data_IF_478327249821
#
_entry.id   IF_478327249821
#
_cell.length_a   1.000
_cell.length_b   1.000
_cell.length_c   1.000
_cell.angle_alpha   90.00
_cell.angle_beta   90.00
_cell.angle_gamma   90.00
#
_symmetry.space_group_name_H-M   'P 1'
#
loop_
_entity.id
_entity.type
_entity.pdbx_description
1 polymer ?
#
# COMPACT_ATOMS: atom_id res chain seq x y z
N UNK A 1 -1.13 17.81 6.84
CA UNK A 1 -0.07 18.00 5.93
C UNK A 1 -0.58 17.26 5.39
N UNK A 2 -1.59 17.74 4.22
CA UNK A 2 -2.12 16.87 3.10
C UNK A 2 -0.28 17.02 2.06
N UNK A 3 -1.25 15.92 1.25
CA UNK A 3 -0.31 15.03 0.32
C UNK A 3 -0.92 14.75 -0.73
N UNK A 4 -0.84 15.01 -1.95
CA UNK A 4 -1.79 13.85 -3.38
C UNK A 4 -0.23 13.97 -4.55
N UNK A 5 -0.55 12.48 -4.78
CA UNK A 5 0.07 12.58 -6.28
C UNK A 5 -0.76 11.47 -7.39
N UNK A 6 -0.65 11.67 -8.61
CA UNK A 6 -1.18 11.00 -9.79
C UNK A 6 -0.01 9.57 -9.98
N UNK A 7 -0.66 7.93 -9.82
CA UNK A 7 0.16 7.23 -10.35
C UNK A 7 -0.56 7.03 -11.64
N UNK A 8 -0.06 7.65 -12.56
CA UNK A 8 -0.74 7.45 -13.99
C UNK A 8 -0.83 5.63 -14.63
N UNK A 9 0.06 4.80 -13.80
CA UNK A 9 -0.05 3.42 -14.04
C UNK A 9 -0.89 2.41 -13.99
N UNK A 10 -1.43 3.09 -12.46
CA UNK A 10 -2.18 2.28 -11.22
C UNK A 10 -3.70 2.70 -11.52
N UNK A 11 -3.58 3.84 -11.65
CA UNK A 11 -5.66 4.31 -11.65
C UNK A 11 -5.27 5.68 -12.58
N UNK A 12 -6.93 6.19 -12.72
CA UNK A 12 -7.26 7.10 -13.09
C UNK A 12 -7.60 8.10 -12.38
N UNK A 13 -7.19 7.66 -11.14
CA UNK A 13 -7.67 8.50 -9.80
C UNK A 13 -6.30 8.87 -9.06
N UNK A 14 -6.29 10.13 -8.22
CA UNK A 14 -5.81 10.53 -7.91
C UNK A 14 -5.30 9.72 -6.29
N UNK A 15 -3.68 9.62 -6.01
CA UNK A 15 -3.81 8.95 -4.38
C UNK A 15 -3.82 10.40 -3.61
N UNK A 16 -4.32 10.68 -2.55
CA UNK A 16 -4.61 11.43 -1.41
C UNK A 16 -4.30 11.40 0.07
N UNK A 17 -3.74 11.95 0.55
CA UNK A 17 -3.20 11.22 2.15
C UNK A 17 -3.02 13.25 2.86
N UNK A 18 -2.79 12.39 4.41
CA UNK A 18 -2.39 13.51 5.50
C UNK A 18 -1.31 12.84 6.23
N UNK A 19 -0.33 13.45 5.85
CA UNK A 19 0.99 12.73 6.19
C UNK A 19 0.97 12.89 8.32
N UNK A 20 0.24 13.84 8.76
CA UNK A 20 0.04 13.85 10.48
C UNK A 20 -0.98 13.27 10.82
N UNK A 21 -1.99 12.32 10.22
CA UNK A 21 -3.25 12.22 10.45
C UNK A 21 -3.07 10.97 11.68
N UNK A 22 -3.03 11.03 13.01
CA UNK A 22 -3.39 10.14 13.97
C UNK A 22 -2.13 10.10 14.47
N UNK A 23 -0.85 11.12 13.90
CA UNK A 23 0.57 11.62 14.69
C UNK A 23 0.61 11.91 15.97
N UNK A 24 1.54 11.29 16.93
CA UNK A 24 1.64 11.45 18.46
C UNK A 24 2.84 12.42 18.35
N UNK A 25 3.94 12.23 17.59
CA UNK A 25 5.35 12.56 17.48
C UNK A 25 5.87 12.85 16.33
N UNK A 26 6.56 13.54 16.05
CA UNK A 26 7.86 13.39 14.84
C UNK A 26 9.32 13.30 15.54
N UNK A 27 10.33 11.99 14.93
CA UNK A 27 11.32 11.66 15.41
C UNK A 27 12.40 12.05 14.27
N UNK A 28 13.52 12.57 14.59
CA UNK A 28 14.41 12.85 13.46
C UNK A 28 15.46 11.41 13.71
N UNK A 29 16.29 11.51 12.85
CA UNK A 29 17.70 9.95 12.24
C UNK A 29 17.02 9.17 12.87
N UNK A 30 15.67 8.41 12.54
CA UNK A 30 14.76 7.26 13.51
C UNK A 30 14.67 6.01 12.70
N UNK A 31 15.54 5.37 13.93
CA UNK A 31 15.74 3.46 13.44
C UNK A 31 14.96 2.91 12.88
N UNK A 32 14.93 2.15 11.82
CA UNK A 32 13.89 1.38 11.14
C UNK A 32 14.74 -0.01 11.03
N UNK A 33 14.16 -1.08 11.27
CA UNK A 33 14.77 -2.86 10.89
C UNK A 33 13.72 -3.18 9.74
N UNK A 34 14.34 -3.33 8.93
CA UNK A 34 13.75 -3.77 7.26
C UNK A 34 13.63 -5.11 7.64
N UNK A 35 12.80 -6.36 7.22
CA UNK A 35 12.15 -7.45 7.44
C UNK A 35 13.67 -7.81 7.03
N UNK A 36 13.97 -7.68 6.14
CA UNK A 36 15.67 -8.73 5.40
C UNK A 36 16.51 -8.03 6.17
N UNK A 37 16.67 -7.88 7.37
CA UNK A 37 17.79 -7.65 8.48
C UNK A 37 18.70 -6.53 8.44
N UNK A 38 18.40 -5.40 7.49
CA UNK A 38 19.18 -4.02 7.42
C UNK A 38 18.39 -3.03 8.14
N UNK A 39 19.02 -2.36 8.62
CA UNK A 39 18.80 -0.93 9.21
C UNK A 39 18.55 -0.12 8.69
N UNK A 40 17.78 0.91 8.29
CA UNK A 40 18.03 2.14 7.73
C UNK A 40 17.01 3.22 9.01
N UNK A 41 17.85 4.76 8.64
CA UNK A 41 17.41 5.63 9.43
C UNK A 41 16.71 6.54 8.61
N UNK A 42 15.55 7.01 8.93
CA UNK A 42 14.62 7.49 8.35
C UNK A 42 15.31 9.37 8.73
N UNK A 43 15.24 10.11 8.06
CA UNK A 43 15.97 11.47 8.04
C UNK A 43 14.58 11.96 9.28
N UNK A 44 13.53 11.98 8.87
CA UNK A 44 12.26 12.40 9.69
C UNK A 44 11.44 10.96 9.74
N UNK A 45 10.98 10.83 10.36
CA UNK A 45 9.85 9.63 10.84
C UNK A 45 8.19 10.44 11.57
N UNK A 46 6.87 10.40 11.02
CA UNK A 46 6.17 10.92 11.93
C UNK A 46 5.74 9.61 12.52
N UNK A 47 5.44 9.56 13.78
CA UNK A 47 5.06 8.77 14.67
C UNK A 47 3.52 8.53 15.46
N UNK A 48 2.82 7.84 14.97
CA UNK A 48 1.30 7.30 15.95
C UNK A 48 0.95 6.28 16.89
N UNK A 49 0.15 6.45 17.47
CA UNK A 49 0.43 5.66 18.53
C UNK A 49 0.09 4.09 18.13
N UNK A 50 0.18 3.23 19.12
CA UNK A 50 0.17 1.73 18.98
C UNK A 50 -1.19 1.68 19.16
N UNK A 51 -1.64 0.48 17.71
CA UNK A 51 -2.91 0.13 18.15
C UNK A 51 -2.08 -1.50 18.81
N UNK A 52 -1.60 -2.07 19.58
CA UNK A 52 -1.59 -2.78 20.09
C UNK A 52 -0.63 -2.71 21.40
N UNK A 53 0.78 -2.47 21.12
CA UNK A 53 2.06 -2.04 21.94
C UNK A 53 3.09 -1.76 21.13
N UNK A 54 3.62 -1.84 20.14
CA UNK A 54 4.45 -0.55 19.28
C UNK A 54 4.15 0.30 18.67
N UNK A 55 4.05 1.48 18.52
CA UNK A 55 4.08 2.91 18.23
C UNK A 55 4.94 2.54 16.56
N UNK A 56 3.53 2.94 15.78
CA UNK A 56 3.59 3.12 14.61
C UNK A 56 4.15 4.17 13.57
N UNK A 57 5.25 3.85 12.96
CA UNK A 57 5.50 5.31 11.84
C UNK A 57 4.47 5.17 10.56
N UNK A 58 3.53 6.24 10.61
CA UNK A 58 3.11 6.46 10.09
C UNK A 58 3.13 7.41 8.53
N UNK A 59 4.21 7.94 8.39
CA UNK A 59 5.05 8.37 6.81
C UNK A 59 6.77 8.83 7.58
N UNK A 60 7.13 8.86 6.68
CA UNK A 60 8.97 9.14 6.43
C UNK A 60 9.14 9.81 5.48
N UNK A 61 9.89 10.90 5.89
CA UNK A 61 11.01 12.42 5.33
C UNK A 61 12.01 12.23 4.98
N UNK A 62 12.27 12.50 3.69
CA UNK A 62 13.82 11.92 3.57
C UNK A 62 14.76 13.27 3.01
N UNK A 63 15.62 13.41 3.33
CA UNK A 63 16.07 15.17 2.33
C UNK A 63 17.34 14.86 2.06
N UNK A 64 17.49 14.78 0.35
CA UNK A 64 18.64 14.15 -0.47
C UNK A 64 19.65 15.19 -0.89
N UNK A 65 20.72 15.00 -0.52
CA UNK A 65 21.73 15.68 -1.27
C UNK A 65 22.72 15.13 -2.15
N UNK A 66 22.05 15.78 -3.55
CA UNK A 66 23.60 15.14 -4.36
C UNK A 66 23.44 13.78 -5.38
N UNK A 67 22.37 13.23 -5.29
CA UNK A 67 22.95 12.07 -5.61
C UNK A 67 21.12 11.35 -6.02
N UNK A 68 21.50 10.08 -7.10
CA UNK A 68 20.59 9.08 -7.81
C UNK A 68 19.30 8.78 -6.76
N UNK A 69 18.58 8.49 -7.11
CA UNK A 69 17.34 8.05 -6.39
C UNK A 69 18.06 6.64 -5.32
N UNK A 70 18.23 6.64 -4.51
CA UNK A 70 18.48 5.18 -4.10
C UNK A 70 17.67 4.15 -3.55
N UNK A 71 17.85 2.88 -4.07
CA UNK A 71 17.03 1.20 -4.40
C UNK A 71 16.53 0.88 -3.01
N UNK A 72 17.50 1.57 -1.76
CA UNK A 72 17.31 1.32 -0.57
C UNK A 72 15.79 1.66 0.09
N UNK A 73 15.26 3.11 -0.69
CA UNK A 73 14.43 3.50 -0.57
C UNK A 73 12.94 3.25 -1.04
N UNK A 74 13.29 2.23 -1.84
CA UNK A 74 12.53 1.50 -2.97
C UNK A 74 12.28 0.63 -2.13
N UNK A 75 13.20 -0.29 -1.31
CA UNK A 75 12.94 -1.31 -0.82
C UNK A 75 12.25 -0.84 0.59
N UNK A 76 12.49 0.08 0.97
CA UNK A 76 12.04 0.39 2.62
C UNK A 76 10.36 0.74 2.08
N UNK A 77 10.50 1.52 1.57
CA UNK A 77 9.09 1.60 0.95
C UNK A 77 8.00 0.65 0.81
N UNK A 78 8.60 -0.59 -0.01
CA UNK A 78 8.28 -1.74 -0.31
C UNK A 78 7.99 -2.97 0.68
N UNK A 79 8.99 -2.62 1.89
CA UNK A 79 8.46 -3.33 3.25
C UNK A 79 7.86 -3.06 3.95
N UNK A 80 7.71 -1.97 4.68
CA UNK A 80 7.51 -1.26 5.82
C UNK A 80 5.71 -0.66 5.40
N UNK A 81 5.44 -0.56 4.70
CA UNK A 81 4.26 0.07 4.72
C UNK A 81 3.33 1.18 4.77
N UNK A 82 4.25 2.32 4.87
CA UNK A 82 4.06 3.78 4.97
C UNK A 82 4.27 4.65 3.50
N UNK A 83 3.47 6.05 3.86
CA UNK A 83 4.33 7.07 2.96
C UNK A 83 5.61 7.25 2.77
N UNK A 84 6.17 7.16 1.92
CA UNK A 84 7.71 7.76 2.32
C UNK A 84 7.51 9.19 1.46
N UNK A 85 7.98 10.63 1.57
CA UNK A 85 8.11 11.18 0.63
C UNK A 85 9.92 11.73 0.53
N UNK A 86 10.12 12.20 -0.54
CA UNK A 86 11.76 12.32 -0.59
C UNK A 86 11.67 13.76 -1.15
N UNK A 87 13.11 14.34 -0.36
CA UNK A 87 13.04 16.03 -0.99
C UNK A 87 14.42 16.01 -1.40
N UNK A 88 14.55 16.64 -2.54
CA UNK A 88 15.48 16.95 -3.18
C UNK A 88 15.71 18.37 -2.97
N UNK A 89 17.42 18.79 -2.30
CA UNK A 89 17.25 20.20 -1.95
C UNK A 89 19.55 20.41 -2.29
N UNK A 90 19.27 19.52 -3.51
CA UNK A 90 20.77 19.65 -4.14
C UNK A 90 20.99 21.25 -4.62
N UNK A 91 19.63 21.37 -5.28
CA UNK A 91 20.11 22.91 -5.71
C UNK A 91 20.12 24.56 -5.32
N UNK A 92 19.79 24.09 -3.35
CA UNK A 92 19.75 24.55 -2.09
C UNK A 92 20.39 25.41 -1.96
N UNK A 93 20.57 26.22 -1.32
CA UNK A 93 20.85 27.06 -0.19
C UNK A 93 20.67 26.96 1.20
N UNK A 94 21.71 27.03 2.36
CA UNK A 94 20.97 26.87 3.60
C UNK A 94 20.25 27.96 3.90
N UNK A 95 20.03 29.01 3.45
CA UNK A 95 19.02 30.58 3.78
C UNK A 95 17.95 29.99 3.14
N UNK A 96 17.45 28.58 2.09
CA UNK A 96 16.19 29.08 1.34
C UNK A 96 15.54 27.64 2.47
N UNK A 97 16.46 26.87 3.27
CA UNK A 97 15.41 26.02 4.00
C UNK A 97 15.19 26.56 5.58
N UNK A 98 14.00 27.38 4.82
CA UNK A 98 12.94 28.03 6.53
C UNK A 98 11.55 26.90 6.49
N UNK A 99 11.17 26.81 7.56
CA UNK A 99 9.92 26.72 7.59
C UNK A 99 8.93 26.58 6.95
N UNK A 100 9.03 27.68 6.24
CA UNK A 100 7.76 28.26 5.26
C UNK A 100 7.79 27.37 3.79
N UNK A 101 9.26 27.31 3.61
CA UNK A 101 9.02 26.38 2.59
C UNK A 101 9.22 24.90 2.86
N UNK A 102 9.28 24.52 3.94
CA UNK A 102 9.46 23.17 4.32
C UNK A 102 8.22 22.91 4.58
N UNK A 103 7.10 23.86 5.03
CA UNK A 103 5.33 23.57 4.77
C UNK A 103 4.75 23.20 3.08
N UNK A 104 5.54 24.27 2.77
CA UNK A 104 5.36 24.33 1.18
C UNK A 104 5.63 23.35 0.21
N UNK A 105 6.62 22.92 0.65
CA UNK A 105 7.37 21.65 -0.33
C UNK A 105 6.82 20.21 0.25
N UNK A 106 6.84 20.00 1.51
CA UNK A 106 5.84 18.69 2.16
C UNK A 106 4.25 19.05 1.68
N UNK A 107 3.67 20.05 1.63
CA UNK A 107 2.32 20.08 1.14
C UNK A 107 2.30 20.40 -0.78
N UNK A 108 3.29 20.43 -0.88
CA UNK A 108 3.40 20.19 -2.92
C UNK A 108 2.67 19.34 -3.15
N UNK A 109 1.14 19.81 -3.90
CA UNK A 109 0.71 18.56 -5.32
C UNK A 109 1.04 18.57 -6.79
N UNK A 110 0.93 17.89 -6.94
CA UNK A 110 0.89 18.05 -8.65
C UNK A 110 -0.07 19.26 -8.85
N UNK A 111 -1.41 19.68 -7.93
CA UNK A 111 -1.74 21.02 -8.81
C UNK A 111 -1.02 21.48 -8.53
N UNK A 112 -0.83 22.22 -7.62
CA UNK A 112 0.47 23.25 -6.71
C UNK A 112 1.45 23.62 -7.97
N UNK A 113 1.55 23.41 -9.16
CA UNK A 113 2.84 23.22 -10.09
C UNK A 113 1.94 24.12 -11.49
N UNK A 114 1.86 24.47 -12.49
CA UNK A 114 1.79 25.45 -13.45
C UNK A 114 1.35 23.95 -14.79
N UNK A 115 2.87 23.40 -14.24
CA UNK A 115 2.67 22.13 -15.48
C UNK A 115 2.53 20.83 -14.90
N UNK A 116 1.65 20.60 -13.74
CA UNK A 116 1.63 19.20 -13.23
C UNK A 116 2.36 18.24 -12.59
N UNK A 117 3.66 19.55 -12.29
CA UNK A 117 5.13 18.63 -11.64
C UNK A 117 4.73 18.71 -10.06
N UNK A 118 5.32 18.02 -9.21
CA UNK A 118 5.97 17.64 -7.85
C UNK A 118 7.33 18.08 -7.67
N UNK A 119 7.52 18.41 -7.17
CA UNK A 119 9.27 18.70 -6.91
C UNK A 119 9.45 17.48 -5.50
N UNK A 120 8.81 16.74 -5.17
CA UNK A 120 8.91 15.92 -4.26
C UNK A 120 8.36 14.42 -4.71
N UNK A 121 9.24 13.46 -4.40
CA UNK A 121 8.72 12.08 -4.63
C UNK A 121 8.38 11.18 -3.62
N UNK A 122 7.02 10.80 -4.02
CA UNK A 122 6.04 9.98 -2.48
C UNK A 122 6.84 8.60 -3.37
N UNK A 123 6.95 7.60 -2.50
CA UNK A 123 6.97 5.98 -2.39
C UNK A 123 5.65 5.81 -2.18
N UNK A 124 5.08 4.94 -2.67
CA UNK A 124 3.86 4.43 -1.51
C UNK A 124 3.78 3.21 -2.59
N UNK A 125 3.93 2.08 -1.36
CA UNK A 125 3.31 0.46 -1.82
C UNK A 125 1.75 0.35 -2.39
N UNK A 126 1.61 -0.21 -3.22
CA UNK A 126 0.80 -0.58 -3.54
C UNK A 126 -0.92 -1.11 -2.78
N UNK A 127 0.18 -1.90 -1.90
CA UNK A 127 -1.05 -2.23 -1.35
C UNK A 127 -1.52 -1.22 0.33
N UNK A 128 -1.28 -0.35 -0.19
CA UNK A 128 -1.59 1.30 0.73
C UNK A 128 -2.65 1.75 -0.28
N UNK A 129 -2.66 1.54 -1.60
CA UNK A 129 -3.39 2.45 -2.85
C UNK A 129 -5.14 2.59 -2.35
N UNK A 130 -5.87 1.43 -1.83
CA UNK A 130 -6.79 1.54 -1.44
C UNK A 130 -7.13 2.30 -0.39
N UNK A 131 -5.64 2.46 0.62
CA UNK A 131 -6.12 3.40 1.44
C UNK A 131 -6.37 5.20 1.17
N UNK A 132 -5.60 5.61 -0.29
CA UNK A 132 -5.44 6.90 -0.71
C UNK A 132 -5.98 7.32 -1.40
N UNK A 133 -6.62 5.84 -2.43
CA UNK A 133 -7.16 6.10 -3.67
C UNK A 133 -8.94 7.24 -3.45
N UNK A 134 -8.79 8.23 -4.30
CA UNK A 134 -10.14 8.46 -4.27
C UNK A 134 -10.94 8.50 -5.16
N UNK A 135 -11.52 7.29 -4.84
CA UNK A 135 -12.03 6.36 -5.68
C UNK A 135 -13.65 7.41 -5.51
N UNK A 136 -14.38 7.44 -6.48
CA UNK A 136 -15.89 8.06 -7.09
C UNK A 136 -17.21 7.31 -6.41
N UNK A 137 -17.82 7.61 -5.88
CA UNK A 137 -19.24 6.75 -5.43
C UNK A 137 -19.23 6.10 -6.76
N UNK A 138 -20.09 6.74 -7.89
CA UNK A 138 -20.42 5.97 -8.92
C UNK A 138 -19.78 4.55 -9.44
N UNK A 139 -18.82 4.67 -9.33
CA UNK A 139 -17.90 3.12 -9.50
C UNK A 139 -19.05 1.85 -8.54
N UNK A 140 -18.84 2.28 -7.19
CA UNK A 140 -19.50 1.20 -6.70
C UNK A 140 -20.10 1.76 -5.36
N UNK A 141 -21.90 1.57 -5.33
CA UNK A 141 -22.49 1.88 -4.82
C UNK A 141 -22.47 1.50 -3.20
N UNK A 142 -21.94 -0.18 -2.77
CA UNK A 142 -21.93 -0.02 -1.68
C UNK A 142 -20.90 0.17 -0.61
N UNK A 143 -19.69 0.89 -1.26
CA UNK A 143 -18.72 1.25 -0.86
C UNK A 143 -17.63 0.53 -0.45
N UNK A 144 -17.62 -0.82 -0.41
CA UNK A 144 -17.20 -2.14 0.03
C UNK A 144 -15.89 -2.64 -0.94
N UNK A 145 -14.87 -2.61 -0.53
CA UNK A 145 -13.61 -3.51 -0.98
C UNK A 145 -12.67 -4.65 -0.35
N UNK A 146 -12.55 -5.52 -1.01
CA UNK A 146 -11.96 -6.96 -0.96
C UNK A 146 -10.54 -6.77 -0.73
N UNK A 147 -9.64 -7.38 0.34
CA UNK A 147 -8.34 -7.99 0.05
C UNK A 147 -8.41 -9.34 0.01
N UNK A 148 -7.56 -10.07 -0.81
CA UNK A 148 -7.46 -11.55 -1.00
C UNK A 148 -6.06 -11.96 -0.89
N UNK A 149 -6.03 -12.84 0.13
CA UNK A 149 -4.73 -13.08 1.24
C UNK A 149 -4.45 -14.65 0.72
N UNK A 150 -3.72 -15.44 0.06
CA UNK A 150 -3.03 -16.25 -0.16
C UNK A 150 -1.66 -16.47 0.90
N UNK A 151 -1.68 -17.55 0.85
CA UNK A 151 -0.24 -18.03 2.37
C UNK A 151 -0.93 -19.40 2.84
N UNK A 152 0.23 -20.15 3.56
CA UNK A 152 0.29 -21.14 4.45
C UNK A 152 -0.67 -21.16 5.50
N UNK A 153 -1.67 -22.13 5.65
CA UNK A 153 -2.66 -22.68 6.37
C UNK A 153 -2.17 -21.78 7.64
N UNK A 154 -1.22 -22.03 8.22
CA UNK A 154 -0.65 -21.60 9.15
C UNK A 154 -0.87 -19.87 9.59
N UNK A 155 -0.42 -19.44 8.44
CA UNK A 155 -0.32 -18.00 8.24
C UNK A 155 -1.74 -17.34 8.19
N UNK A 156 -2.76 -18.02 7.34
CA UNK A 156 -3.80 -17.44 7.28
C UNK A 156 -4.98 -17.57 8.58
N UNK A 157 -4.47 -18.97 9.55
CA UNK A 157 -5.02 -18.93 10.38
C UNK A 157 -4.75 -17.64 11.40
N UNK A 158 -3.47 -17.47 11.72
CA UNK A 158 -3.09 -16.21 12.15
C UNK A 158 -3.74 -15.39 11.82
N UNK A 159 -3.50 -14.59 10.54
CA UNK A 159 -4.36 -13.80 9.99
C UNK A 159 -5.76 -13.45 10.00
N UNK A 160 -6.33 -14.28 10.19
CA UNK A 160 -7.78 -14.32 10.67
C UNK A 160 -7.90 -13.96 11.99
N UNK A 161 -7.31 -14.38 12.60
CA UNK A 161 -6.99 -13.95 14.49
C UNK A 161 -6.61 -12.27 14.42
N UNK A 162 -5.77 -11.57 13.54
CA UNK A 162 -4.89 -10.53 13.66
C UNK A 162 -6.03 -9.07 13.46
N UNK A 163 -6.92 -9.88 11.68
CA UNK A 163 -7.69 -9.10 11.33
C UNK A 163 -8.58 -9.01 12.66
N UNK A 164 -9.18 -10.00 12.88
CA UNK A 164 -10.50 -9.79 13.88
C UNK A 164 -10.30 -8.85 15.14
N UNK A 165 -9.08 -9.02 15.61
CA UNK A 165 -8.38 -8.81 16.60
C UNK A 165 -8.40 -7.07 16.40
N UNK A 166 -7.68 -6.52 15.23
CA UNK A 166 -7.32 -5.36 15.07
C UNK A 166 -8.33 -4.18 14.76
N UNK A 167 -9.89 -4.97 14.01
CA UNK A 167 -11.48 -4.49 13.88
C UNK A 167 -11.84 -4.17 14.95
N UNK A 168 -11.71 -4.95 15.95
CA UNK A 168 -12.06 -4.97 17.33
C UNK A 168 -11.53 -3.57 18.30
N UNK A 169 -9.88 -3.90 18.25
CA UNK A 169 -9.54 -2.57 18.59
C UNK A 169 -9.42 -1.46 17.91
N UNK A 170 -9.50 -1.42 17.05
CA UNK A 170 -9.99 0.04 15.94
C UNK A 170 -12.00 0.57 16.55
N UNK A 171 -12.53 -0.73 17.26
CA UNK A 171 -13.88 -0.33 17.24
C UNK A 171 -14.57 -0.12 16.39
N UNK A 172 -14.40 -1.19 14.73
CA UNK A 172 -15.41 -1.42 14.07
C UNK A 172 -16.25 -1.95 14.56
N UNK A 173 -17.71 -1.16 14.36
CA UNK A 173 -18.82 -2.04 14.46
C UNK A 173 -18.90 -3.82 13.97
N UNK A 174 -19.65 -4.45 14.93
CA UNK A 174 -19.81 -6.42 13.96
C UNK A 174 -20.34 -6.66 12.76
N UNK A 175 -20.18 -6.83 11.88
CA UNK A 175 -20.21 -6.87 10.56
C UNK A 175 -19.34 -5.96 9.35
N UNK A 176 -19.00 -4.84 10.19
CA UNK A 176 -18.67 -4.20 9.53
C UNK A 176 -17.12 -4.05 8.57
N UNK A 177 -16.13 -5.11 9.06
CA UNK A 177 -14.83 -5.69 8.81
C UNK A 177 -15.52 -7.18 8.91
N UNK A 178 -15.40 -8.03 7.51
CA UNK A 178 -15.69 -9.20 7.52
C UNK A 178 -14.33 -9.75 6.92
N UNK A 179 -13.74 -10.72 7.98
CA UNK A 179 -12.63 -11.71 7.70
C UNK A 179 -12.90 -13.26 7.79
N UNK A 180 -12.92 -13.79 6.45
CA UNK A 180 -13.25 -14.93 5.89
C UNK A 180 -12.46 -15.86 5.30
N UNK A 181 -12.38 -17.60 5.71
CA UNK A 181 -11.69 -18.00 4.92
C UNK A 181 -12.91 -18.57 3.58
N UNK A 182 -12.06 -18.63 2.62
CA UNK A 182 -12.35 -19.01 1.64
C UNK A 182 -12.02 -20.36 0.83
N UNK A 183 -12.88 -21.53 1.15
CA UNK A 183 -12.30 -23.00 1.28
C UNK A 183 -13.36 -23.21 -0.47
N UNK A 184 -12.59 -24.03 -1.47
CA UNK A 184 -12.26 -24.94 -2.31
C UNK A 184 -13.06 -26.12 -2.55
N UNK A 185 -14.25 -26.27 -1.24
CA UNK A 185 -14.88 -27.65 -1.36
C UNK A 185 -14.98 -28.27 -1.83
N UNK A 186 -16.11 -27.32 -2.99
CA UNK A 186 -17.04 -28.08 -3.62
C UNK A 186 -16.46 -27.38 -5.01
N UNK A 187 -17.20 -28.12 -6.33
CA UNK A 187 -16.87 -27.68 -8.02
C UNK A 187 -16.75 -25.80 -7.93
N UNK A 188 -17.92 -25.33 -7.34
CA UNK A 188 -18.55 -24.12 -6.88
C UNK A 188 -17.66 -22.91 -6.31
N UNK A 189 -17.28 -23.89 -5.51
CA UNK A 189 -16.17 -22.64 -4.16
C UNK A 189 -14.98 -22.88 -5.19
N UNK A 190 -14.63 -24.11 -5.80
CA UNK A 190 -13.49 -24.15 -6.45
C UNK A 190 -12.81 -23.03 -7.45
N UNK A 191 -13.80 -22.82 -8.17
CA UNK A 191 -14.03 -21.71 -9.38
C UNK A 191 -13.78 -20.11 -8.59
N UNK A 192 -14.63 -20.16 -7.61
CA UNK A 192 -14.40 -18.67 -6.66
C UNK A 192 -13.22 -18.75 -6.27
N UNK A 193 -12.81 -19.90 -5.49
CA UNK A 193 -11.08 -19.77 -5.18
C UNK A 193 -9.84 -19.43 -6.24
N UNK A 194 -10.07 -20.32 -7.82
CA UNK A 194 -9.31 -20.33 -8.56
C UNK A 194 -9.65 -18.49 -9.32
N UNK A 195 -11.25 -18.34 -9.51
CA UNK A 195 -10.53 -16.52 -9.48
C UNK A 195 -10.46 -15.66 -8.95
N UNK A 196 -9.99 -15.71 -7.52
CA UNK A 196 -9.30 -14.95 -6.34
C UNK A 196 -8.06 -15.16 -6.50
N UNK A 197 -7.58 -16.66 -7.34
CA UNK A 197 -6.17 -16.74 -7.09
C UNK A 197 -5.47 -15.89 -8.81
N UNK A 198 -6.52 -15.92 -9.53
CA UNK A 198 -6.38 -14.86 -10.86
C UNK A 198 -6.20 -13.38 -10.83
N UNK A 199 -6.46 -13.07 -9.52
CA UNK A 199 -6.34 -11.89 -8.90
C UNK A 199 -5.03 -11.27 -8.60
N UNK A 200 -4.14 -12.32 -7.74
CA UNK A 200 -3.36 -12.47 -6.76
C UNK A 200 -1.79 -12.62 -7.84
N UNK A 201 -2.18 -13.65 -8.84
CA UNK A 201 -0.96 -14.39 -9.59
C UNK A 201 -0.97 -15.52 -10.05
N UNK A 202 -0.21 -15.72 -11.31
CA UNK A 202 -0.23 -17.27 -11.79
C UNK A 202 -0.10 -18.17 -11.08
N UNK A 203 1.02 -18.28 -10.00
CA UNK A 203 1.70 -18.81 -8.89
C UNK A 203 0.56 -19.13 -7.66
N UNK A 204 -0.13 -18.43 -7.76
CA UNK A 204 -1.34 -18.41 -6.63
C UNK A 204 -1.55 -19.96 -5.73
N UNK A 205 -1.78 -21.06 -6.42
CA UNK A 205 -1.79 -22.37 -6.24
C UNK A 205 -0.48 -22.84 -5.52
N UNK A 206 0.54 -22.37 -5.56
CA UNK A 206 2.06 -22.75 -4.87
C UNK A 206 2.13 -22.32 -3.57
N UNK A 207 0.87 -20.87 -2.95
CA UNK A 207 1.06 -20.60 -1.78
C UNK A 207 -0.02 -21.47 -1.10
N UNK A 208 -1.18 -21.62 -1.74
CA UNK A 208 -2.41 -22.48 -1.12
C UNK A 208 -3.85 -22.34 -2.28
N UNK A 209 -3.43 -23.10 -2.96
CA UNK A 209 -4.65 -24.03 -4.01
C UNK A 209 -6.17 -24.58 -3.45
N UNK A 210 -6.36 -24.71 -2.08
CA UNK A 210 -7.20 -25.24 -1.10
C UNK A 210 -8.06 -23.82 -0.33
N UNK A 211 -7.68 -22.82 -0.10
CA UNK A 211 -8.13 -21.62 0.62
C UNK A 211 -7.36 -20.73 0.65
N UNK A 212 -8.11 -19.43 0.76
CA UNK A 212 -7.81 -18.18 1.08
C UNK A 212 -8.48 -16.92 1.65
N UNK A 213 -7.77 -16.24 2.43
CA UNK A 213 -8.51 -15.34 3.45
C UNK A 213 -8.99 -14.40 2.50
N UNK A 214 -10.28 -13.84 2.62
CA UNK A 214 -10.94 -12.65 2.09
C UNK A 214 -11.06 -12.13 3.18
N UNK A 215 -10.77 -10.69 2.93
CA UNK A 215 -11.00 -9.66 3.90
C UNK A 215 -11.48 -8.24 3.57
N UNK A 216 -13.04 -8.47 3.61
CA UNK A 216 -13.99 -6.76 3.29
C UNK A 216 -14.14 -6.25 4.24
N UNK A 217 -13.65 -4.76 3.46
CA UNK A 217 -13.91 -3.52 4.25
C UNK A 217 -14.63 -2.16 3.93
N UNK A 218 -15.44 -1.43 4.71
CA UNK A 218 -15.63 -0.18 4.43
C UNK A 218 -14.75 0.49 3.85
N UNK A 219 -14.63 1.37 2.35
CA UNK A 219 -13.62 2.26 1.95
C UNK A 219 -13.37 3.47 3.08
N UNK A 220 -11.97 3.78 2.64
CA UNK A 220 -12.04 5.11 3.30
C UNK A 220 -12.85 6.31 3.04
N UNK A 221 -13.38 6.99 4.02
CA UNK A 221 -14.60 8.41 3.96
C UNK A 221 -13.67 9.29 3.24
N UNK A 222 -12.63 9.39 3.23
CA UNK A 222 -11.16 10.68 2.47
C UNK A 222 -10.54 10.28 3.50
N UNK A 223 -9.23 11.44 3.36
CA UNK A 223 -7.68 11.28 3.67
C UNK A 223 -7.75 12.21 5.22
N UNK A 224 -8.99 12.18 5.85
CA UNK A 224 -9.18 12.61 6.93
C UNK A 224 -10.16 11.29 8.31
N UNK A 225 -9.98 10.08 7.15
CA UNK A 225 -10.73 8.62 8.16
C UNK A 225 -9.48 8.23 8.86
N UNK A 226 -9.49 8.37 10.33
CA UNK A 226 -8.20 8.09 11.02
C UNK A 226 -8.57 6.47 11.00
N UNK A 227 -9.64 5.90 11.58
CA UNK A 227 -10.26 4.35 11.68
C UNK A 227 -9.73 3.66 10.37
N UNK A 228 -9.86 4.27 9.25
CA UNK A 228 -9.34 3.25 8.32
C UNK A 228 -7.79 3.50 7.87
N UNK A 229 -7.32 5.05 8.23
CA UNK A 229 -5.92 4.93 8.22
C UNK A 229 -5.30 3.94 8.89
N UNK A 230 -5.03 4.07 10.42
CA UNK A 230 -5.05 2.84 11.11
C UNK A 230 -5.22 1.71 10.94
N UNK A 231 -6.19 1.22 10.44
CA UNK A 231 -6.18 -0.35 9.72
C UNK A 231 -5.72 -0.76 9.01
N UNK A 232 -5.56 0.05 7.66
CA UNK A 232 -4.87 -0.06 6.59
C UNK A 232 -3.47 -0.34 6.84
N UNK A 233 -3.15 0.78 7.89
CA UNK A 233 -1.34 0.93 7.62
C UNK A 233 -0.87 -0.40 8.55
N UNK A 234 -1.60 -0.58 9.59
CA UNK A 234 -1.81 -1.71 10.46
C UNK A 234 -1.57 -3.22 9.57
N UNK A 235 -2.39 -3.34 8.35
CA UNK A 235 -2.55 -4.42 7.81
C UNK A 235 -1.71 -4.70 7.06
N UNK A 236 -1.35 -3.15 6.19
CA UNK A 236 0.00 -3.39 5.19
C UNK A 236 1.07 -3.96 6.05
N UNK A 237 1.49 -3.11 7.42
CA UNK A 237 2.62 -3.84 8.04
C UNK A 237 2.53 -4.75 8.18
N UNK A 238 1.70 -6.11 8.49
CA UNK A 238 1.81 -7.01 9.20
C UNK A 238 1.83 -7.97 8.09
N UNK A 239 1.44 -7.70 6.61
CA UNK A 239 1.52 -8.36 5.09
C UNK A 239 3.14 -8.37 4.71
N UNK A 240 3.32 -7.04 4.48
CA UNK A 240 4.77 -6.96 4.31
C UNK A 240 5.82 -7.40 4.93
N UNK A 241 5.93 -7.28 6.05
CA UNK A 241 6.72 -7.48 7.36
C UNK A 241 6.99 -9.05 8.05
N UNK A 242 5.54 -9.56 8.11
CA UNK A 242 5.37 -10.84 8.88
C UNK A 242 4.76 -11.61 8.28
N UNK A 243 4.42 -11.81 6.84
CA UNK A 243 4.14 -13.00 5.75
C UNK A 243 4.75 -13.18 5.02
N UNK A 244 4.72 -14.12 4.47
CA UNK A 244 4.86 -14.80 2.87
C UNK A 244 3.32 -15.39 2.29
N UNK A 245 2.77 -14.24 1.66
CA UNK A 245 1.67 -13.95 1.19
C UNK A 245 1.54 -12.81 -0.16
N UNK A 246 1.10 -13.87 -0.89
CA UNK A 246 0.18 -12.84 -1.87
C UNK A 246 -1.06 -11.73 -1.52
N UNK A 247 -1.17 -10.91 -2.01
CA UNK A 247 -1.87 -10.01 -1.98
C UNK A 247 -2.39 -9.76 -2.98
N UNK A 248 -3.74 -9.47 -3.36
CA UNK A 248 -5.16 -8.97 -4.19
C UNK A 248 -5.97 -8.15 -3.36
N UNK A 249 -6.72 -7.59 -4.72
CA UNK A 249 -7.90 -6.56 -4.49
C UNK A 249 -8.81 -6.54 -5.14
N UNK A 250 -9.63 -6.34 -4.68
CA UNK A 250 -11.33 -6.19 -5.61
C UNK A 250 -11.59 -4.80 -5.13
N UNK A 251 -11.64 -3.77 -5.86
CA UNK A 251 -12.11 -2.73 -6.10
C UNK A 251 -13.68 -2.25 -5.39
N UNK A 252 -14.44 -3.42 -5.80
CA UNK A 252 -16.07 -3.34 -5.27
C UNK A 252 -15.75 -5.19 -5.21
N UNK A 253 -17.58 -5.39 -4.44
CA UNK A 253 -17.96 -6.95 -3.99
C UNK A 253 -18.80 -7.05 -5.21
N UNK A 254 -18.46 -8.67 -5.71
CA UNK A 254 -18.97 -9.02 -6.81
C UNK A 254 -17.95 -9.03 -8.11
N UNK A 255 -17.47 -7.76 -8.37
CA UNK A 255 -16.30 -7.47 -9.46
C UNK A 255 -15.55 -9.25 -9.62
N UNK A 256 -16.33 -9.65 -11.35
CA UNK A 256 -15.52 -10.94 -11.74
C UNK A 256 -14.06 -10.12 -12.52
N UNK A 257 -12.56 -11.15 -12.30
CA UNK A 257 -11.73 -10.81 -13.34
C UNK A 257 -11.73 -11.59 -14.29
N UNK A 258 -12.70 -11.16 -15.40
CA UNK A 258 -12.73 -10.60 -16.90
C UNK A 258 -11.65 -11.09 -17.90
N UNK A 259 -10.51 -10.49 -17.10
CA UNK A 259 -9.21 -9.76 -18.04
C UNK A 259 -7.91 -10.42 -16.79
N UNK A 260 -7.86 -11.71 -16.29
CA UNK A 260 -6.74 -11.97 -15.60
C UNK A 260 -5.10 -11.61 -16.06
N UNK A 261 -5.01 -11.38 -17.54
CA UNK A 261 -3.99 -10.77 -17.73
C UNK A 261 -3.49 -9.26 -17.80
N UNK A 262 -4.54 -8.70 -17.52
CA UNK A 262 -4.47 -7.09 -17.04
C UNK A 262 -3.93 -6.84 -15.26
N UNK A 263 -3.43 -6.22 -15.11
CA UNK A 263 -2.64 -5.65 -13.72
C UNK A 263 -3.65 -4.58 -13.14
N UNK A 264 -4.55 -4.04 -13.95
CA UNK A 264 -5.05 -3.27 -13.41
C UNK A 264 -6.57 -3.45 -13.70
N UNK A 265 -7.96 -2.81 -12.63
CA UNK A 265 -9.29 -2.92 -12.88
C UNK A 265 -9.71 -1.91 -13.64
N UNK A 266 -10.72 -2.20 -14.55
CA UNK A 266 -11.06 -1.63 -15.23
C UNK A 266 -12.69 -1.69 -15.11
N UNK A 267 -12.82 -0.24 -14.78
CA UNK A 267 -14.30 -0.25 -14.42
C UNK A 267 -15.21 0.47 -16.23
N UNK A 268 -16.25 -0.48 -16.51
CA UNK A 268 -16.70 0.25 -17.10
C UNK A 268 -18.41 1.06 -16.61
N UNK A 269 -18.33 1.42 -16.92
CA UNK A 269 -19.67 2.71 -16.67
C UNK A 269 -20.39 3.28 -17.80
N UNK A 270 -21.79 3.41 -17.80
CA UNK A 270 -22.59 4.19 -18.36
C UNK A 270 -22.81 5.95 -17.47
N UNK A 271 -22.04 6.64 -18.24
CA UNK A 271 -22.76 8.00 -17.70
C UNK A 271 -24.17 8.76 -18.63
N UNK A 272 -25.08 8.35 -17.31
CA UNK A 272 -26.70 8.90 -17.98
C UNK A 272 -27.05 10.11 -18.80
N UNK A 273 -25.78 11.26 -18.39
CA UNK A 273 -25.66 12.56 -18.74
C UNK A 273 -25.10 12.81 -20.06
N UNK A 274 -23.84 11.90 -20.40
CA UNK A 274 -23.47 12.11 -21.78
C UNK A 274 -24.26 11.60 -22.46
N UNK A 275 -24.86 10.62 -22.13
CA UNK A 275 -25.32 9.09 -22.68
C UNK A 275 -23.97 8.31 -23.83
N UNK A 276 -22.56 8.28 -23.04
CA UNK A 276 -21.35 7.22 -23.03
C UNK A 276 -21.26 6.86 -22.26
N UNK A 277 -20.77 5.28 -22.82
CA UNK A 277 -19.70 4.40 -22.04
C UNK A 277 -18.44 4.94 -21.72
N UNK A 278 -17.93 4.82 -20.18
CA UNK A 278 -16.69 5.01 -20.15
C UNK A 278 -16.24 4.36 -19.06
N UNK A 279 -14.66 4.09 -19.44
CA UNK A 279 -13.85 3.56 -18.86
C UNK A 279 -13.08 3.95 -17.46
N UNK A 280 -12.90 3.31 -16.73
CA UNK A 280 -12.23 3.74 -16.12
C UNK A 280 -11.30 2.59 -14.63
N UNK A 281 -9.77 3.12 -15.40
CA UNK A 281 -8.30 2.73 -14.64
C UNK A 281 -8.63 2.39 -12.99
N UNK A 282 -9.30 1.29 -12.16
CA UNK A 282 -9.71 1.60 -10.90
C UNK A 282 -8.40 1.67 -9.97
N UNK A 283 -7.91 0.76 -9.85
CA UNK A 283 -6.38 0.83 -8.93
C UNK A 283 -6.19 -1.14 -9.49
N UNK A 284 -4.57 -1.48 -9.32
CA UNK A 284 -4.12 -2.56 -9.83
C UNK A 284 -4.86 -3.66 -9.07
N UNK A 285 -4.53 -5.08 -9.18
CA UNK A 285 -4.89 -6.58 -9.00
C UNK A 285 -4.32 -7.15 -8.00
N UNK A 286 -3.06 -7.09 -8.15
CA UNK A 286 -1.73 -7.39 -7.60
C UNK A 286 -1.43 -6.45 -6.48
N UNK A 287 -1.40 -6.23 -5.15
CA UNK A 287 -0.79 -5.20 -4.80
C UNK A 287 0.08 -5.70 -4.02
N UNK A 288 0.50 -7.04 -3.59
CA UNK A 288 2.01 -7.69 -2.85
C UNK A 288 2.46 -8.80 -3.31
N UNK A 289 3.62 -8.91 -3.15
CA UNK A 289 4.38 -10.20 -3.21
C UNK A 289 4.87 -10.23 -2.07
N UNK A 290 5.23 -11.92 -1.69
CA UNK A 290 5.65 -12.46 -1.17
C UNK A 290 7.28 -11.90 0.16
N UNK A 291 7.53 -11.55 0.51
CA UNK A 291 8.62 -11.14 1.34
C UNK A 291 9.75 -11.66 0.78
N UNK A 292 10.00 -13.13 0.69
CA UNK A 292 10.70 -13.95 0.67
C UNK A 292 11.15 -13.32 -0.80
N UNK A 293 10.81 -13.02 -1.81
CA UNK A 293 10.88 -13.10 -2.97
C UNK A 293 11.82 -11.88 -2.73
N UNK A 294 11.62 -10.60 -2.32
CA UNK A 294 12.21 -9.54 -2.08
C UNK A 294 13.44 -9.75 -1.49
N UNK A 295 13.32 -10.61 -0.14
CA UNK A 295 14.77 -10.81 0.30
C UNK A 295 15.65 -11.93 -0.74
N UNK A 296 15.41 -12.79 -1.62
CA UNK A 296 16.04 -13.12 -2.49
C UNK A 296 16.65 -11.93 -3.13
N UNK A 297 15.99 -11.10 -4.37
CA UNK A 297 16.36 -10.03 -4.72
C UNK A 297 17.58 -9.65 -4.25
N UNK A 298 17.02 -8.89 -2.98
CA UNK A 298 18.07 -8.32 -2.57
C UNK A 298 19.52 -9.16 -1.73
N UNK A 299 19.35 -10.53 -1.44
CA UNK A 299 20.57 -11.39 -1.69
C UNK A 299 21.24 -11.32 -2.35
N UNK A 300 20.89 -11.73 -3.93
CA UNK A 300 21.48 -11.93 -5.03
C UNK A 300 22.00 -10.83 -5.61
N UNK A 301 21.61 -9.58 -4.91
CA UNK A 301 22.70 -7.96 -5.52
C UNK A 301 23.65 -7.72 -4.68
N UNK A 302 23.84 -8.19 -3.76
CA UNK A 302 24.51 -8.49 -2.50
C UNK A 302 25.96 -9.42 -2.87
N UNK A 303 25.79 -10.61 -3.53
CA UNK A 303 26.55 -11.62 -3.89
C UNK A 303 27.11 -11.15 -5.04
N UNK A 304 26.00 -10.37 -6.48
CA UNK A 304 27.17 -9.48 -6.89
C UNK A 304 27.84 -8.78 -7.13
N UNK A 305 27.65 -7.57 -5.99
CA UNK A 305 28.67 -6.41 -5.65
C UNK A 305 29.54 -7.11 -4.87
N UNK A 306 29.43 -8.49 -4.07
CA UNK A 306 31.03 -8.98 -3.80
C UNK A 306 31.95 -9.46 -4.47
N UNK A 307 31.35 -10.19 -5.45
CA UNK A 307 32.17 -10.87 -6.55
C UNK A 307 32.75 -9.87 -7.65
N UNK A 308 32.08 -8.65 -7.58
CA UNK A 308 32.94 -7.80 -8.36
C UNK A 308 33.99 -6.56 -7.61
N UNK A 309 33.69 -6.97 -6.46
CA UNK A 309 34.74 -5.92 -5.21
C UNK A 309 36.06 -7.34 -5.26
N UNK A 310 35.51 -8.37 -5.38
CA UNK A 310 36.88 -9.11 -5.20
C UNK A 310 37.55 -9.29 -6.63
N UNK A 311 37.07 -8.58 -7.98
CA UNK A 311 37.89 -8.94 -8.74
C UNK A 311 38.67 -7.59 -9.51
N UNK A 312 38.59 -6.20 -8.01
CA UNK A 312 39.24 -5.39 -8.33
C UNK A 312 40.41 -5.20 -7.32
#
# INVERSE_FOLDING_TARGET
MPWAFKDADASDYPLEGNLLLGADRVAIEHPLETPFGSKFRLDVAVIGPPVQTEPMVLGGVEIELGHAFDGRKALIGKSLGFPLISIDITEMTLAELTPEWAQKVLTATTRSHEQGRRQTYIYLHDLLYPLYAQLPAFLDDEQRHQFLVFADDNTLNKLVRWMNALAEKLEYSKGTVAVALVNGKNEQSRKMLERAGQVVGPDWAEFNDQRCLRLTLPRPKGPADLQAHRFHMTMARVLLSRTDALVGYKYCNGVDNNHPEEDVWVAHRWIADLKTHTQHRVLPKRLSEPINRLIAVVSDLHRNHAATSQEA
#
